data_IF_367223270248
#
_entry.id   IF_367223270248
#
_cell.length_a   1.000
_cell.length_b   1.000
_cell.length_c   1.000
_cell.angle_alpha   90.00
_cell.angle_beta   90.00
_cell.angle_gamma   90.00
#
_symmetry.space_group_name_H-M   'P 1'
#
loop_
_entity.id
_entity.type
_entity.pdbx_description
1 polymer ?
#
# COMPACT_ATOMS: atom_id res chain seq x y z
N UNK A 1 13.96 -14.08 -10.31
CA UNK A 1 14.31 -12.77 -10.46
C UNK A 1 15.53 -13.15 -11.88
N UNK A 2 15.50 -12.86 -13.09
CA UNK A 2 16.55 -13.26 -13.96
C UNK A 2 16.67 -14.32 -14.74
N UNK A 3 14.99 -14.95 -14.96
CA UNK A 3 15.00 -16.03 -15.71
C UNK A 3 15.75 -16.49 -16.85
N UNK A 4 16.75 -17.28 -16.96
CA UNK A 4 17.50 -18.44 -17.76
C UNK A 4 18.83 -17.26 -18.03
N UNK A 5 19.14 -17.06 -16.48
CA UNK A 5 20.11 -16.62 -16.99
C UNK A 5 21.31 -17.26 -15.92
N UNK A 6 22.88 -17.14 -15.69
CA UNK A 6 23.56 -17.26 -14.33
C UNK A 6 23.12 -16.74 -12.84
N UNK A 7 22.37 -15.95 -13.12
CA UNK A 7 21.81 -15.36 -12.21
C UNK A 7 20.30 -15.24 -11.36
N UNK A 8 19.54 -16.33 -12.30
CA UNK A 8 18.87 -16.68 -11.59
C UNK A 8 18.57 -17.02 -10.41
N UNK A 9 17.32 -16.45 -9.60
CA UNK A 9 17.07 -16.73 -7.95
C UNK A 9 15.54 -16.56 -7.55
N UNK A 10 15.34 -17.73 -7.18
CA UNK A 10 13.47 -18.08 -7.00
C UNK A 10 13.63 -17.53 -5.62
N UNK A 11 12.44 -16.03 -5.49
CA UNK A 11 12.31 -15.69 -4.59
C UNK A 11 11.14 -16.21 -3.87
N UNK A 12 9.86 -16.94 -4.41
CA UNK A 12 8.67 -17.28 -3.88
C UNK A 12 8.45 -18.80 -4.82
N UNK A 13 8.81 -19.57 -3.89
CA UNK A 13 8.52 -20.58 -4.46
C UNK A 13 7.56 -21.91 -3.93
N UNK A 14 6.49 -22.50 -4.80
CA UNK A 14 5.56 -23.15 -4.43
C UNK A 14 4.26 -22.82 -3.02
N UNK A 15 4.16 -21.43 -3.23
CA UNK A 15 3.52 -20.99 -2.10
C UNK A 15 1.77 -20.94 -2.48
N UNK A 16 1.13 -21.83 -1.70
CA UNK A 16 -0.52 -22.04 -1.58
C UNK A 16 -1.26 -20.87 -0.55
N UNK A 17 -1.50 -19.51 -0.65
CA UNK A 17 -2.20 -19.39 0.49
C UNK A 17 -3.45 -18.70 -0.16
N UNK A 18 -4.58 -19.02 0.99
CA UNK A 18 -5.63 -18.35 0.76
C UNK A 18 -6.14 -17.61 2.01
N UNK A 19 -6.52 -16.44 1.64
CA UNK A 19 -6.79 -14.88 2.67
C UNK A 19 -8.38 -14.80 2.65
N UNK A 20 -8.83 -15.03 3.64
CA UNK A 20 -10.55 -14.50 4.01
C UNK A 20 -10.96 -13.13 4.43
N UNK A 21 -12.20 -12.23 3.72
CA UNK A 21 -12.53 -11.23 3.77
C UNK A 21 -12.46 -11.17 5.07
N UNK A 22 -12.19 -9.59 5.58
CA UNK A 22 -12.38 -9.59 7.08
C UNK A 22 -11.04 -10.37 8.09
N UNK A 23 -9.88 -10.76 6.88
CA UNK A 23 -8.70 -11.43 8.06
C UNK A 23 -7.73 -10.13 8.19
N UNK A 24 -6.90 -10.21 9.35
CA UNK A 24 -6.14 -9.52 9.74
C UNK A 24 -4.72 -10.58 9.60
N UNK A 25 -4.34 -10.32 8.59
CA UNK A 25 -3.00 -11.47 8.50
C UNK A 25 -1.44 -10.93 8.74
N UNK A 26 -0.68 -11.67 9.20
CA UNK A 26 0.69 -11.43 9.55
C UNK A 26 1.48 -12.03 9.17
N UNK A 27 2.37 -11.66 7.76
CA UNK A 27 3.41 -12.32 7.80
C UNK A 27 4.62 -12.14 7.87
N UNK A 28 5.29 -13.05 8.74
CA UNK A 28 6.59 -13.20 9.50
C UNK A 28 7.91 -14.08 8.65
N UNK A 29 8.84 -13.59 8.57
CA UNK A 29 9.97 -14.55 8.20
C UNK A 29 11.66 -13.51 8.18
N UNK A 30 12.46 -13.75 8.31
CA UNK A 30 13.40 -13.34 7.76
C UNK A 30 13.98 -12.09 7.12
N UNK A 31 14.77 -11.21 6.95
CA UNK A 31 14.78 -10.39 5.54
C UNK A 31 15.47 -11.54 4.27
N UNK A 32 14.98 -11.21 3.00
CA UNK A 32 15.44 -12.03 2.24
C UNK A 32 14.60 -13.16 2.02
N UNK A 33 13.51 -13.78 2.85
CA UNK A 33 12.78 -14.58 2.99
C UNK A 33 11.52 -14.74 1.71
N UNK A 34 11.30 -13.40 1.19
CA UNK A 34 10.40 -13.30 0.01
C UNK A 34 9.23 -12.51 0.14
N UNK A 35 9.03 -12.15 1.46
CA UNK A 35 7.80 -11.27 1.96
C UNK A 35 7.18 -10.36 1.41
N UNK A 36 8.45 -9.01 0.87
CA UNK A 36 8.03 -8.25 -0.41
C UNK A 36 7.92 -8.59 -1.70
N UNK A 37 8.42 -9.35 -2.04
CA UNK A 37 8.39 -9.90 -3.49
C UNK A 37 7.11 -10.89 -3.55
N UNK A 38 6.41 -11.46 -2.39
CA UNK A 38 5.07 -12.53 -2.41
C UNK A 38 4.26 -10.99 -2.22
N UNK A 39 4.13 -10.22 -1.41
CA UNK A 39 3.16 -8.60 -1.17
C UNK A 39 3.43 -8.06 -2.74
N UNK A 40 4.23 -7.75 -3.80
CA UNK A 40 4.36 -7.41 -5.42
C UNK A 40 3.35 -8.34 -5.81
N UNK A 41 3.00 -9.47 -6.08
CA UNK A 41 2.49 -10.68 -6.59
C UNK A 41 0.88 -10.29 -6.09
N UNK A 42 0.41 -9.63 -4.57
CA UNK A 42 -0.76 -9.89 -4.68
C UNK A 42 -1.30 -8.67 -5.09
N UNK A 43 -0.76 -7.26 -5.48
CA UNK A 43 -1.22 -6.01 -6.17
C UNK A 43 -0.87 -6.08 -7.20
N UNK A 44 -0.27 -7.26 -8.35
CA UNK A 44 0.22 -7.28 -9.48
C UNK A 44 1.32 -6.28 -9.78
N UNK A 45 2.35 -5.64 -9.04
CA UNK A 45 3.66 -5.13 -9.65
C UNK A 45 4.46 -6.22 -10.10
N UNK A 46 4.48 -7.62 -9.42
CA UNK A 46 5.09 -8.95 -9.92
C UNK A 46 4.28 -9.77 -10.75
N UNK A 47 4.66 -10.39 -11.76
CA UNK A 47 3.47 -11.15 -12.34
C UNK A 47 4.38 -12.73 -11.95
N UNK A 48 3.60 -13.73 -11.62
CA UNK A 48 3.98 -14.81 -11.10
C UNK A 48 5.34 -15.94 -12.49
N UNK A 49 6.20 -16.30 -12.08
CA UNK A 49 6.26 -17.26 -13.44
C UNK A 49 5.40 -18.45 -13.99
N UNK A 50 4.94 -18.69 -12.86
CA UNK A 50 3.69 -19.98 -12.86
C UNK A 50 2.65 -20.20 -11.74
N UNK A 51 1.51 -20.40 -11.99
CA UNK A 51 0.19 -20.48 -10.61
C UNK A 51 -0.17 -19.34 -11.35
N UNK A 52 -1.24 -18.72 -10.48
CA UNK A 52 -1.99 -17.60 -10.44
C UNK A 52 -2.32 -17.02 -8.96
N UNK A 53 -2.67 -15.64 -9.22
CA UNK A 53 -3.28 -14.94 -8.00
C UNK A 53 -4.68 -14.58 -8.34
N UNK A 54 -5.07 -14.98 -7.27
CA UNK A 54 -6.99 -14.72 -7.89
C UNK A 54 -7.26 -13.23 -6.44
N UNK A 55 -8.29 -12.92 -6.77
CA UNK A 55 -8.72 -11.43 -6.05
C UNK A 55 -10.73 -11.67 -6.50
N UNK A 56 -10.57 -12.20 -5.17
CA UNK A 56 -12.61 -12.41 -5.38
C UNK A 56 -12.59 -13.37 -6.83
N UNK A 57 -11.89 -14.63 -6.43
CA UNK A 57 -11.92 -15.54 -7.37
C UNK A 57 -11.81 -15.51 -8.97
N UNK A 58 -11.27 -13.83 -9.53
CA UNK A 58 -10.74 -13.74 -10.51
C UNK A 58 -9.66 -13.73 -10.73
N UNK A 59 -8.67 -14.23 -11.66
CA UNK A 59 -7.25 -14.12 -11.70
C UNK A 59 -6.78 -12.62 -12.01
N UNK A 60 -6.11 -12.52 -11.63
CA UNK A 60 -5.56 -10.61 -11.92
C UNK A 60 -5.07 -10.18 -13.06
N UNK A 61 -4.20 -11.49 -13.61
CA UNK A 61 -3.70 -11.37 -15.05
C UNK A 61 -4.31 -12.20 -15.75
N UNK A 62 -5.55 -12.54 -16.03
CA UNK A 62 -6.26 -12.82 -16.91
C UNK A 62 -6.65 -11.78 -18.18
N UNK A 63 -6.47 -10.85 -17.81
CA UNK A 63 -6.63 -9.38 -18.82
C UNK A 63 -5.91 -8.81 -18.11
N UNK A 64 -4.87 -7.85 -18.90
CA UNK A 64 -3.78 -7.00 -18.86
C UNK A 64 -4.70 -5.56 -18.78
N UNK A 65 -5.52 -5.42 -18.97
CA UNK A 65 -6.24 -4.07 -18.85
C UNK A 65 -6.87 -4.02 -17.68
N UNK A 66 -6.90 -5.01 -16.44
CA UNK A 66 -8.09 -4.85 -15.64
C UNK A 66 -6.56 -4.67 -14.31
N UNK A 67 -5.43 -4.67 -14.56
CA UNK A 67 -4.70 -4.69 -13.73
C UNK A 67 -4.12 -3.47 -12.70
N UNK A 68 -4.94 -1.51 -13.29
CA UNK A 68 -4.77 -0.70 -13.10
C UNK A 68 -5.92 -0.66 -11.61
N UNK A 69 -7.13 -1.60 -12.43
CA UNK A 69 -8.14 -2.00 -11.46
C UNK A 69 -7.76 -2.91 -9.95
N UNK A 70 -6.66 -3.53 -10.65
CA UNK A 70 -6.50 -4.60 -9.10
C UNK A 70 -6.11 -3.79 -8.24
N UNK A 71 -4.30 -2.82 -8.46
CA UNK A 71 -4.21 -2.07 -8.34
C UNK A 71 -4.86 -0.68 -7.16
N UNK A 72 -6.13 -0.59 -7.63
CA UNK A 72 -6.99 0.67 -6.60
C UNK A 72 -7.87 -0.42 -5.78
N UNK A 73 -7.84 -1.99 -6.32
CA UNK A 73 -8.70 -2.77 -5.17
C UNK A 73 -7.70 -3.40 -3.72
N UNK A 74 -6.75 -3.24 -3.76
CA UNK A 74 -5.22 -3.81 -3.27
C UNK A 74 -4.08 -2.92 -3.23
N UNK A 75 -4.74 -2.14 -2.46
CA UNK A 75 -3.28 -1.18 -1.86
C UNK A 75 -2.25 -1.61 -1.50
N UNK A 76 -0.87 -1.64 -1.87
CA UNK A 76 0.61 -1.71 -1.14
C UNK A 76 1.23 -0.41 -0.83
N UNK A 77 1.32 -0.50 0.73
CA UNK A 77 2.41 0.83 1.39
C UNK A 77 3.65 -0.37 1.34
N UNK A 78 4.54 0.62 0.93
CA UNK A 78 5.98 -0.24 0.69
C UNK A 78 6.88 0.16 2.05
N UNK A 79 8.21 -0.36 2.38
CA UNK A 79 8.50 -0.25 3.14
C UNK A 79 9.38 1.18 2.94
N UNK A 80 9.83 2.16 4.22
CA UNK A 80 9.93 3.55 3.86
C UNK A 80 8.97 4.50 2.85
N UNK A 81 7.82 3.96 3.50
CA UNK A 81 6.33 5.13 1.93
C UNK A 81 6.76 6.23 2.18
N UNK A 82 7.56 6.96 2.81
CA UNK A 82 8.14 8.84 3.12
C UNK A 82 9.12 8.95 1.49
N UNK A 83 9.25 8.05 1.47
CA UNK A 83 10.27 8.16 -0.11
C UNK A 83 9.62 8.53 -1.24
N UNK A 84 8.22 8.05 -1.10
CA UNK A 84 7.48 7.90 -2.41
C UNK A 84 7.05 9.04 -2.54
N UNK A 85 7.16 10.53 -1.99
CA UNK A 85 6.04 11.64 -1.51
C UNK A 85 6.70 12.08 -3.13
N UNK A 86 6.15 12.82 -3.97
CA UNK A 86 6.62 13.82 -4.99
C UNK A 86 5.33 15.15 -5.45
N UNK A 87 4.79 15.10 -4.76
CA UNK A 87 3.73 15.97 -4.85
C UNK A 87 4.21 17.52 -4.35
N UNK A 88 3.80 19.23 -5.04
CA UNK A 88 3.82 20.15 -3.97
C UNK A 88 3.73 19.85 -2.93
N UNK A 89 2.16 19.47 -2.85
CA UNK A 89 1.35 19.52 -1.09
C UNK A 89 1.20 18.07 -0.78
N UNK A 90 0.66 18.30 0.58
CA UNK A 90 0.29 16.88 1.18
C UNK A 90 -0.79 16.68 0.61
N UNK A 91 -1.98 17.75 0.04
CA UNK A 91 -3.54 17.31 -0.03
C UNK A 91 -3.05 16.73 -1.69
N UNK A 92 -1.99 16.99 -2.63
CA UNK A 92 -1.89 16.69 -3.96
C UNK A 92 -1.88 15.24 -3.38
N UNK A 93 -0.25 14.80 -3.14
CA UNK A 93 0.28 13.79 -2.66
C UNK A 93 -1.51 12.60 -2.41
N UNK A 94 -2.04 12.90 -1.63
CA UNK A 94 -2.88 11.58 -1.05
C UNK A 94 -3.74 12.12 -1.89
N UNK A 95 -4.02 12.71 -3.12
CA UNK A 95 -5.53 12.78 -4.03
C UNK A 95 -4.98 12.47 -5.26
N UNK A 96 -3.52 12.16 -5.46
CA UNK A 96 -2.90 11.36 -6.58
C UNK A 96 -3.45 9.92 -7.39
N UNK A 97 -3.91 9.01 -6.18
CA UNK A 97 -4.32 7.94 -6.60
C UNK A 97 -6.08 8.32 -6.72
N UNK A 98 -6.82 8.67 -6.37
CA UNK A 98 -8.04 9.53 -6.43
C UNK A 98 -8.29 10.02 -7.24
N UNK A 99 -7.55 10.77 -8.00
CA UNK A 99 -7.69 11.49 -9.15
C UNK A 99 -7.30 10.31 -10.62
N UNK A 100 -6.31 9.68 -10.59
CA UNK A 100 -6.03 8.61 -10.78
C UNK A 100 -7.44 6.96 -11.45
N UNK A 101 -8.27 7.69 -10.52
CA UNK A 101 -9.72 6.83 -10.39
C UNK A 101 -10.37 7.28 -11.25
N UNK A 102 -10.08 8.66 -11.84
CA UNK A 102 -10.98 9.29 -12.61
C UNK A 102 -12.07 10.18 -11.60
N UNK A 103 -11.89 10.24 -9.83
CA UNK A 103 -13.00 10.81 -9.73
C UNK A 103 -13.15 12.01 -9.25
N UNK A 104 -14.63 12.91 -9.10
CA UNK A 104 -14.78 14.10 -8.89
C UNK A 104 -13.74 14.76 -8.26
N UNK A 105 -13.78 16.09 -8.38
CA UNK A 105 -12.99 16.88 -7.07
C UNK A 105 -13.85 16.93 -5.83
N UNK A 106 -14.84 16.96 -5.56
CA UNK A 106 -15.52 16.79 -4.05
C UNK A 106 -15.13 15.06 -3.42
N UNK A 107 -15.96 14.21 -4.59
CA UNK A 107 -15.32 12.87 -4.08
C UNK A 107 -13.86 12.83 -3.75
N UNK A 108 -12.42 13.62 -4.10
CA UNK A 108 -11.29 13.32 -4.06
C UNK A 108 -10.81 14.45 -3.22
N UNK A 109 -11.64 15.17 -2.47
CA UNK A 109 -11.62 15.95 -1.34
C UNK A 109 -12.12 15.43 -0.24
N UNK A 110 -13.53 14.85 0.11
CA UNK A 110 -13.88 13.72 0.91
C UNK A 110 -12.42 12.24 1.00
N UNK A 111 -12.52 11.88 0.63
CA UNK A 111 -11.19 11.01 0.42
C UNK A 111 -10.25 11.32 1.03
N UNK A 112 -9.36 12.02 0.93
CA UNK A 112 -8.47 13.10 1.48
C UNK A 112 -8.55 13.46 2.61
N UNK A 113 -9.31 14.29 2.92
CA UNK A 113 -9.95 14.58 4.36
C UNK A 113 -10.52 12.96 5.38
N UNK A 114 -10.85 12.07 4.62
CA UNK A 114 -10.76 10.91 5.53
C UNK A 114 -9.91 10.42 5.79
N UNK A 115 -9.06 10.14 4.84
CA UNK A 115 -7.99 9.38 4.87
C UNK A 115 -6.55 10.44 5.62
N UNK A 116 -6.86 11.72 5.31
CA UNK A 116 -5.83 12.13 6.75
C UNK A 116 -6.10 12.04 7.97
N UNK A 117 -7.36 11.83 8.32
CA UNK A 117 -8.00 11.75 9.43
C UNK A 117 -7.83 10.47 10.21
N UNK A 118 -8.05 9.38 9.41
CA UNK A 118 -7.54 8.02 9.97
C UNK A 118 -6.13 8.13 10.12
N UNK A 119 -5.02 8.74 9.83
CA UNK A 119 -3.87 8.66 10.31
C UNK A 119 -2.76 9.31 11.10
N UNK A 120 -4.32 10.47 11.67
CA UNK A 120 -3.89 11.25 12.58
C UNK A 120 -3.08 12.46 12.08
N UNK A 121 -3.53 12.87 10.47
CA UNK A 121 -2.65 14.19 10.41
C UNK A 121 -3.84 15.34 10.56
N UNK A 122 -3.38 16.68 10.96
CA UNK A 122 -4.09 17.35 11.00
C UNK A 122 -4.45 18.48 9.16
N UNK A 123 -5.63 19.12 9.40
CA UNK A 123 -5.72 19.64 7.77
C UNK A 123 -4.83 20.75 7.65
N UNK A 124 -4.49 21.34 9.10
CA UNK A 124 -3.75 22.48 8.82
C UNK A 124 -2.29 22.27 7.40
N UNK A 125 -1.87 20.69 8.23
CA UNK A 125 -0.71 20.58 6.91
C UNK A 125 -0.83 19.86 5.69
N UNK A 126 -2.11 20.25 4.91
CA UNK A 126 -2.62 19.52 3.79
C UNK A 126 -2.07 20.25 2.87
N UNK A 127 -2.05 21.63 2.64
CA UNK A 127 -1.40 22.25 2.03
C UNK A 127 -0.07 22.92 2.33
N UNK A 128 0.46 22.28 3.10
CA UNK A 128 1.92 22.20 3.11
C UNK A 128 2.73 21.36 2.08
N UNK A 129 4.39 21.60 1.59
CA UNK A 129 5.21 20.75 0.94
C UNK A 129 5.37 19.47 2.13
N UNK A 130 5.04 18.17 1.28
CA UNK A 130 5.57 17.05 2.16
C UNK A 130 7.04 16.71 2.71
N UNK A 131 7.75 17.70 1.75
CA UNK A 131 9.07 17.90 2.22
C UNK A 131 9.79 18.67 3.42
N UNK A 132 8.84 19.69 4.09
CA UNK A 132 8.77 20.26 4.93
C UNK A 132 8.30 19.79 6.38
N UNK A 133 7.89 18.30 5.94
CA UNK A 133 7.13 17.37 7.38
C UNK A 133 8.10 17.10 8.17
N UNK A 134 8.06 16.35 9.18
CA UNK A 134 8.91 15.47 10.40
C UNK A 134 8.69 13.69 9.11
N UNK A 135 9.37 12.66 9.75
CA UNK A 135 9.58 11.74 8.58
C UNK A 135 8.52 10.70 9.09
N UNK A 136 7.77 10.95 10.52
CA UNK A 136 6.63 10.02 10.67
C UNK A 136 5.67 11.13 10.32
N UNK A 137 5.46 12.37 9.93
CA UNK A 137 4.55 12.80 9.48
C UNK A 137 4.59 12.30 7.42
N UNK A 138 5.59 12.50 7.32
CA UNK A 138 5.72 12.02 5.50
C UNK A 138 4.95 10.48 6.00
N UNK A 139 5.86 9.75 6.37
CA UNK A 139 5.16 8.64 6.89
C UNK A 139 3.36 8.60 6.33
N UNK A 140 3.03 8.64 7.36
CA UNK A 140 1.39 9.05 7.34
C UNK A 140 0.82 9.95 6.33
N UNK A 141 1.28 11.19 5.69
CA UNK A 141 1.13 11.10 3.95
C UNK A 141 1.19 10.19 3.49
N UNK A 142 2.07 9.10 3.18
CA UNK A 142 2.50 7.98 2.13
C UNK A 142 1.21 6.94 2.25
N UNK A 143 0.82 6.94 3.68
CA UNK A 143 -0.14 6.09 3.96
C UNK A 143 -1.43 6.06 4.02
N UNK A 144 -1.49 7.30 3.97
CA UNK A 144 -2.62 8.22 4.05
C UNK A 144 -3.28 8.20 1.81
N UNK A 145 -2.45 8.53 1.46
CA UNK A 145 -2.37 8.13 0.08
C UNK A 145 -2.80 6.34 -0.77
N UNK A 146 -2.09 5.89 0.13
CA UNK A 146 -2.71 4.43 -0.35
C UNK A 146 -4.63 4.48 0.07
N UNK A 147 -4.71 4.69 1.63
CA UNK A 147 -5.59 4.49 2.16
C UNK A 147 -7.27 5.61 1.15
N UNK A 148 -6.76 6.57 0.68
CA UNK A 148 -7.23 7.37 -0.09
C UNK A 148 -7.62 6.73 -1.43
N UNK A 149 -7.34 5.74 -1.71
CA UNK A 149 -8.44 4.35 -2.79
C UNK A 149 -9.16 4.02 -2.30
N UNK A 150 -9.39 4.01 -0.90
CA UNK A 150 -10.58 2.64 -0.17
C UNK A 150 -10.53 1.73 -0.61
N UNK A 151 -9.24 0.83 -0.63
CA UNK A 151 -8.82 -0.33 -1.25
C UNK A 151 -9.71 -1.83 -0.24
N UNK A 152 -9.78 -2.65 -1.13
CA UNK A 152 -10.40 -3.73 0.02
C UNK A 152 -9.81 -4.93 0.40
N UNK A 153 -8.20 -4.56 0.07
CA UNK A 153 -6.76 -5.28 0.64
C UNK A 153 -6.05 -4.03 0.85
N UNK A 154 -5.19 -3.71 2.19
CA UNK A 154 -4.37 -3.23 2.54
C UNK A 154 -3.50 -3.89 2.85
N UNK A 155 -2.10 -3.97 1.62
CA UNK A 155 -0.78 -4.13 1.90
C UNK A 155 -0.08 -3.83 2.67
N UNK A 156 1.02 -4.16 3.90
CA UNK A 156 1.58 -2.98 4.94
C UNK A 156 2.94 -4.04 4.52
N UNK A 157 4.13 -3.13 3.80
CA UNK A 157 5.32 -3.73 3.92
C UNK A 157 6.31 -3.50 4.97
N UNK A 158 6.67 -3.99 6.09
CA UNK A 158 7.25 -3.28 7.04
C UNK A 158 6.99 -2.38 7.86
N UNK A 159 5.13 -1.47 7.54
CA UNK A 159 5.28 -0.20 8.12
C UNK A 159 5.79 0.45 9.40
N UNK A 160 6.43 -0.10 10.39
CA UNK A 160 6.95 0.09 11.55
C UNK A 160 8.77 0.44 11.33
N UNK A 161 8.83 -0.07 9.91
CA UNK A 161 10.63 0.04 10.28
C UNK A 161 10.83 0.95 10.26
N UNK A 162 12.18 1.64 11.24
CA UNK A 162 12.89 3.03 11.29
C UNK A 162 11.79 3.59 12.62
N UNK A 163 11.10 3.47 12.86
CA UNK A 163 10.24 3.92 13.74
C UNK A 163 10.68 3.96 15.41
N UNK A 164 10.68 4.56 16.29
CA UNK A 164 10.40 4.71 18.21
C UNK A 164 9.46 3.96 18.10
N UNK A 165 10.09 3.45 19.27
CA UNK A 165 8.42 2.63 20.05
C UNK A 165 7.01 3.57 19.55
N UNK A 166 7.20 4.60 20.46
CA UNK A 166 5.58 5.13 20.12
C UNK A 166 5.08 5.52 19.04
N UNK A 167 5.84 5.76 18.00
CA UNK A 167 5.55 5.84 16.41
C UNK A 167 5.26 4.66 15.93
N UNK A 168 6.01 3.46 16.29
CA UNK A 168 5.25 1.86 16.04
C UNK A 168 3.74 1.65 16.71
N UNK A 169 3.34 2.25 17.82
CA UNK A 169 2.42 1.84 18.80
C UNK A 169 1.17 2.54 17.83
N UNK A 170 1.34 4.26 17.17
CA UNK A 170 0.55 4.49 16.84
C UNK A 170 0.24 4.01 15.36
N UNK A 171 1.05 4.08 14.76
CA UNK A 171 0.84 3.35 13.15
C UNK A 171 -0.49 2.16 13.15
N UNK A 172 0.72 1.13 14.35
CA UNK A 172 -1.00 0.03 14.34
C UNK A 172 -2.15 0.51 15.07
N UNK A 173 -2.05 1.06 16.17
CA UNK A 173 -3.37 1.28 16.02
C UNK A 173 -4.04 1.93 15.05
N UNK A 174 -3.33 3.26 14.62
CA UNK A 174 -4.37 3.31 13.15
C UNK A 174 -4.88 2.61 11.98
N UNK A 175 -3.65 1.40 11.86
CA UNK A 175 -3.83 0.42 11.28
C UNK A 175 -5.28 -0.44 11.62
N UNK A 176 -5.05 -0.89 12.52
CA UNK A 176 -6.20 -1.43 13.21
C UNK A 176 -7.62 -0.67 13.16
N UNK A 177 -7.52 0.69 13.54
CA UNK A 177 -8.77 1.53 13.50
C UNK A 177 -9.40 1.43 11.74
N UNK A 178 -8.71 1.33 10.60
CA UNK A 178 -8.65 1.39 9.35
C UNK A 178 -9.24 0.20 9.18
N UNK A 179 -9.08 -1.15 9.86
CA UNK A 179 -9.60 -2.78 9.29
C UNK A 179 -10.65 -2.79 9.88
N UNK A 180 -11.39 -1.94 10.65
CA UNK A 180 -12.31 -2.23 11.64
C UNK A 180 -13.92 -1.21 10.64
N UNK A 181 -13.35 -0.60 9.96
CA UNK A 181 -14.09 0.06 9.16
C UNK A 181 -15.06 -0.41 8.00
#
# INVERSE_FOLDING_TARGET
>A
YSPGTPFEKTAVDHVNLEIEQGAFVGVIGHTGSGKSTLMQHFNGLLRPTSGTVLLNGTDIWANKSNIRQVRFQVGLVFQYPEYQLFEETVYRDIAFGPKNMGLTEAEIRDRVLEAAALVGLPESLLEQSPFALSGGQKRRVAIAGVMALRPSVLILDEPTAGLDPQGRESILKEIRAYHRT
#
